data_IF_623644411178
#
_entry.id   IF_623644411178
#
_cell.length_a   1.000
_cell.length_b   1.000
_cell.length_c   1.000
_cell.angle_alpha   90.00
_cell.angle_beta   90.00
_cell.angle_gamma   90.00
#
_symmetry.space_group_name_H-M   'P 1'
#
loop_
_entity.id
_entity.type
_entity.pdbx_description
1 polymer ?
#
# COMPACT_ATOMS: atom_id res chain seq x y z
N UNK A 1 -38.40 19.05 -1.24
CA UNK A 1 -38.35 20.48 -0.43
C UNK A 1 -36.60 20.54 -0.71
N UNK A 2 -35.89 21.30 -1.00
CA UNK A 2 -34.58 21.70 -0.30
C UNK A 2 -33.93 21.32 0.54
N UNK A 3 -33.11 20.53 0.71
CA UNK A 3 -32.00 20.36 1.82
C UNK A 3 -31.25 21.49 1.46
N UNK A 4 -30.79 22.22 2.98
CA UNK A 4 -30.10 23.22 2.84
C UNK A 4 -28.42 22.72 4.22
N UNK A 5 -27.54 22.39 4.01
CA UNK A 5 -26.28 22.20 4.74
C UNK A 5 -25.73 23.24 4.74
N UNK A 6 -24.56 23.21 6.38
CA UNK A 6 -23.97 24.83 6.45
C UNK A 6 -22.74 23.95 6.96
N UNK A 7 -21.73 24.66 6.69
CA UNK A 7 -20.26 24.18 7.20
C UNK A 7 -19.62 25.49 7.83
N UNK A 8 -18.98 25.43 8.61
CA UNK A 8 -18.34 26.66 9.61
C UNK A 8 -17.85 27.75 8.82
N UNK A 9 -18.21 29.03 9.49
CA UNK A 9 -18.01 30.04 8.81
C UNK A 9 -18.17 30.57 7.28
N UNK A 10 -19.51 30.06 7.29
CA UNK A 10 -19.84 30.05 5.77
C UNK A 10 -20.47 31.49 5.51
N UNK A 11 -19.98 31.87 4.06
CA UNK A 11 -20.16 33.41 3.40
C UNK A 11 -20.61 33.39 2.01
N UNK A 12 -20.79 31.93 1.39
CA UNK A 12 -20.97 31.60 0.07
C UNK A 12 -22.00 30.25 0.02
N UNK A 13 -22.95 30.22 -1.16
CA UNK A 13 -23.71 29.40 -1.40
C UNK A 13 -23.22 28.33 -2.83
N UNK A 14 -23.22 27.25 -2.70
CA UNK A 14 -22.74 25.77 -3.55
C UNK A 14 -24.69 25.61 -4.03
N UNK A 15 -24.81 25.68 -4.92
CA UNK A 15 -26.19 24.24 -5.31
C UNK A 15 -26.06 23.88 -6.21
N UNK A 16 -26.24 22.48 -6.15
CA UNK A 16 -26.33 21.32 -7.17
C UNK A 16 -27.62 22.30 -8.33
N UNK A 17 -26.86 21.94 -9.68
CA UNK A 17 -27.80 21.84 -10.73
C UNK A 17 -28.69 20.85 -11.15
N UNK A 18 -28.77 19.42 -10.49
CA UNK A 18 -29.19 18.30 -10.60
C UNK A 18 -30.09 17.97 -9.91
N UNK A 19 -30.14 18.31 -8.44
CA UNK A 19 -31.33 18.09 -7.57
C UNK A 19 -31.64 19.41 -6.97
N UNK A 20 -30.93 20.20 -6.48
CA UNK A 20 -31.57 21.99 -6.21
C UNK A 20 -30.73 21.98 -4.80
N UNK A 21 -30.32 20.74 -4.15
CA UNK A 21 -29.55 20.77 -2.97
C UNK A 21 -28.78 22.09 -2.96
N UNK A 22 -28.80 22.88 -1.54
CA UNK A 22 -28.39 24.15 -1.24
C UNK A 22 -27.16 23.63 -0.01
N UNK A 23 -25.62 24.69 -0.40
CA UNK A 23 -24.61 23.96 0.88
C UNK A 23 -24.03 25.74 0.94
N UNK A 24 -24.27 26.19 2.40
CA UNK A 24 -23.48 27.11 2.85
C UNK A 24 -22.24 26.93 3.24
N UNK A 25 -21.36 27.51 2.38
CA UNK A 25 -19.61 27.18 2.41
C UNK A 25 -19.00 28.34 2.63
N UNK A 26 -18.01 27.80 3.37
CA UNK A 26 -16.48 28.83 3.61
C UNK A 26 -16.17 29.32 1.86
N UNK A 27 -16.10 30.15 1.17
CA UNK A 27 -15.37 30.76 -0.20
C UNK A 27 -13.70 30.76 0.23
N UNK A 28 -13.11 31.00 1.20
CA UNK A 28 -12.19 30.94 1.54
C UNK A 28 -10.87 29.59 1.87
N UNK A 29 -11.92 28.88 2.28
CA UNK A 29 -11.60 27.07 1.78
C UNK A 29 -11.66 26.75 0.46
N UNK A 30 -12.41 27.20 -0.27
CA UNK A 30 -12.72 26.58 -1.52
C UNK A 30 -11.52 26.83 -2.80
N UNK A 31 -11.60 28.12 -2.29
CA UNK A 31 -9.66 29.19 -3.07
C UNK A 31 -8.37 28.44 -2.41
N UNK A 32 -8.43 28.09 -1.42
CA UNK A 32 -7.10 27.92 -1.06
C UNK A 32 -7.10 26.11 -1.37
N UNK A 33 -8.21 25.60 -1.03
CA UNK A 33 -8.75 24.18 -1.61
C UNK A 33 -8.25 23.44 -2.93
N UNK A 34 -8.43 24.37 -3.36
CA UNK A 34 -8.83 23.97 -5.41
C UNK A 34 -8.16 25.06 -6.02
N UNK A 35 -7.51 24.67 -7.22
CA UNK A 35 -6.73 25.54 -8.13
C UNK A 35 -8.53 26.02 -9.13
N UNK A 36 -8.93 25.37 -9.60
CA UNK A 36 -10.39 25.22 -10.35
C UNK A 36 -11.35 26.44 -9.28
N UNK A 37 -11.80 26.11 -8.39
CA UNK A 37 -12.16 27.46 -7.40
C UNK A 37 -11.53 28.66 -7.59
N UNK A 38 -10.04 28.32 -7.06
CA UNK A 38 -9.74 29.87 -7.47
C UNK A 38 -9.71 30.46 -8.47
N UNK A 39 -9.45 30.03 -9.81
CA UNK A 39 -9.63 30.47 -10.81
C UNK A 39 -11.23 30.80 -11.73
N UNK A 40 -12.13 30.13 -11.27
CA UNK A 40 -13.63 30.20 -11.18
C UNK A 40 -13.81 31.68 -10.81
N UNK A 41 -13.35 32.16 -9.37
CA UNK A 41 -13.57 33.19 -8.39
C UNK A 41 -12.80 34.31 -8.95
N UNK A 42 -11.67 33.67 -9.44
CA UNK A 42 -11.10 35.71 -10.14
C UNK A 42 -11.29 35.83 -11.51
N UNK A 43 -12.04 35.04 -12.04
CA UNK A 43 -12.95 35.27 -13.32
C UNK A 43 -14.26 36.02 -13.08
N UNK A 44 -15.03 35.83 -12.40
CA UNK A 44 -16.54 35.78 -11.67
C UNK A 44 -16.71 36.91 -10.90
N UNK A 45 -15.68 37.61 -10.10
CA UNK A 45 -15.33 38.67 -8.97
C UNK A 45 -16.05 40.04 -9.65
N UNK A 46 -16.18 40.21 -10.50
CA UNK A 46 -16.99 41.46 -11.07
C UNK A 46 -18.03 42.31 -11.04
N UNK A 47 -18.41 41.80 -10.36
CA UNK A 47 -19.83 41.88 -9.76
C UNK A 47 -19.70 42.53 -8.11
N UNK A 48 -19.90 43.74 -7.83
CA UNK A 48 -20.48 44.24 -7.13
C UNK A 48 -21.01 43.50 -5.84
N UNK A 49 -22.09 43.13 -6.13
CA UNK A 49 -23.01 42.31 -5.16
C UNK A 49 -22.83 40.91 -4.79
N UNK A 50 -22.20 40.84 -3.64
CA UNK A 50 -21.29 39.59 -2.76
C UNK A 50 -22.56 38.80 -2.35
N UNK A 51 -23.77 39.73 -1.80
CA UNK A 51 -24.52 38.56 -1.21
C UNK A 51 -25.51 37.47 -1.47
N UNK A 52 -25.64 37.46 -2.55
CA UNK A 52 -26.32 36.76 -3.45
C UNK A 52 -25.54 35.49 -4.66
N UNK A 53 -24.40 35.69 -4.26
CA UNK A 53 -23.40 35.01 -5.31
C UNK A 53 -23.69 33.52 -4.67
N UNK A 54 -24.27 32.39 -6.34
CA UNK A 54 -24.46 30.82 -5.62
C UNK A 54 -23.74 30.65 -6.96
N UNK A 55 -23.06 29.70 -6.95
CA UNK A 55 -22.30 28.78 -7.84
C UNK A 55 -23.35 27.26 -7.78
N UNK A 56 -23.55 27.10 -9.50
CA UNK A 56 -24.62 26.29 -9.60
C UNK A 56 -23.11 25.16 -10.37
N UNK A 57 -23.39 23.65 -9.51
CA UNK A 57 -22.12 22.64 -9.88
C UNK A 57 -23.10 21.36 -10.47
N UNK A 58 -22.24 20.98 -11.43
CA UNK A 58 -22.88 19.72 -12.10
C UNK A 58 -22.77 18.33 -11.27
N UNK A 59 -23.03 18.24 -9.88
CA UNK A 59 -22.99 16.99 -8.92
C UNK A 59 -23.91 16.57 -8.36
N UNK A 60 -24.47 15.65 -7.92
CA UNK A 60 -25.74 14.87 -6.99
C UNK A 60 -25.25 15.41 -5.61
N UNK A 61 -26.19 16.58 -4.81
CA UNK A 61 -25.69 16.63 -3.35
C UNK A 61 -24.73 15.36 -2.71
N UNK A 62 -24.64 14.04 -2.89
CA UNK A 62 -23.84 13.23 -2.15
C UNK A 62 -22.08 13.36 -2.55
N UNK A 63 -22.34 13.69 -3.79
CA UNK A 63 -21.01 13.78 -4.63
C UNK A 63 -20.29 15.32 -3.83
N UNK A 64 -21.53 16.38 -3.87
CA UNK A 64 -21.24 17.57 -3.27
C UNK A 64 -21.05 17.75 -1.91
N UNK A 65 -21.23 17.20 -1.13
CA UNK A 65 -20.87 16.62 0.16
C UNK A 65 -19.83 16.61 0.46
N UNK A 66 -19.20 15.43 -0.49
CA UNK A 66 -17.89 14.47 -0.07
C UNK A 66 -16.61 15.28 -0.53
N UNK A 67 -17.19 16.54 -1.91
CA UNK A 67 -16.13 17.42 -2.47
C UNK A 67 -15.95 18.63 -1.43
N UNK A 68 -17.22 19.09 -0.23
CA UNK A 68 -17.24 20.27 0.31
C UNK A 68 -16.41 19.59 1.48
N UNK A 69 -16.41 18.15 2.16
CA UNK A 69 -16.17 17.60 2.98
C UNK A 69 -14.57 18.03 2.68
N UNK A 70 -14.00 17.55 1.83
CA UNK A 70 -12.86 17.14 1.64
C UNK A 70 -11.83 18.26 1.57
N UNK A 71 -12.80 19.82 1.36
CA UNK A 71 -11.86 20.90 1.30
C UNK A 71 -12.16 21.74 2.51
N UNK A 72 -13.03 21.62 3.62
CA UNK A 72 -13.49 22.16 4.45
C UNK A 72 -12.74 21.39 5.66
N UNK A 73 -12.98 19.63 5.66
CA UNK A 73 -12.06 19.24 6.88
C UNK A 73 -11.46 18.00 6.24
N UNK A 74 -10.29 17.87 5.28
CA UNK A 74 -9.77 17.58 5.08
C UNK A 74 -9.67 15.88 5.94
N UNK A 75 -9.91 14.92 5.62
CA UNK A 75 -9.49 13.59 6.58
C UNK A 75 -7.90 13.20 6.94
N UNK A 76 -8.15 13.11 8.04
CA UNK A 76 -6.69 13.01 8.94
C UNK A 76 -5.83 11.64 8.19
N UNK A 77 -5.01 11.01 8.01
CA UNK A 77 -4.50 9.91 7.70
C UNK A 77 -4.68 9.17 8.86
N UNK A 78 -4.86 7.51 8.20
CA UNK A 78 -5.48 6.53 8.93
C UNK A 78 -4.17 6.40 9.88
N UNK A 79 -4.65 5.85 11.23
CA UNK A 79 -3.54 5.46 11.85
C UNK A 79 -2.70 4.26 11.95
N UNK A 80 -0.85 4.44 12.20
CA UNK A 80 -0.45 3.76 12.21
C UNK A 80 -0.02 3.01 13.05
N UNK A 81 -0.09 1.77 12.52
CA UNK A 81 0.72 0.85 13.90
C UNK A 81 2.06 0.22 13.53
N UNK A 82 3.00 1.31 14.18
CA UNK A 82 4.53 0.69 14.67
C UNK A 82 4.34 -0.24 15.70
N UNK A 83 4.09 -1.63 14.25
CA UNK A 83 5.33 -2.82 15.27
C UNK A 83 6.24 -2.63 15.74
N UNK A 84 6.62 -1.85 17.45
CA UNK A 84 7.69 -1.82 18.02
C UNK A 84 8.83 -3.23 17.38
N UNK A 85 9.93 -2.49 16.92
CA UNK A 85 10.82 -3.94 16.75
C UNK A 85 11.18 -4.34 17.65
N UNK A 86 10.51 -5.37 18.70
CA UNK A 86 11.04 -6.31 19.81
C UNK A 86 12.91 -6.53 19.45
N UNK A 87 13.81 -5.76 19.58
CA UNK A 87 15.15 -6.02 19.94
C UNK A 87 15.77 -5.98 18.48
N UNK A 88 15.17 -5.57 17.43
CA UNK A 88 16.23 -5.30 16.06
C UNK A 88 16.88 -4.43 16.02
N UNK A 89 18.27 -4.29 16.29
CA UNK A 89 19.23 -3.34 15.94
C UNK A 89 19.35 -3.31 14.44
N UNK A 90 18.49 -3.58 13.49
CA UNK A 90 18.38 -3.28 12.11
C UNK A 90 17.34 -2.20 11.59
N UNK A 91 17.50 -1.05 11.32
CA UNK A 91 16.17 -0.80 10.57
C UNK A 91 15.95 -1.48 9.65
N UNK A 92 14.82 -2.32 9.88
CA UNK A 92 14.17 -2.72 8.82
C UNK A 92 13.34 -2.41 7.93
N UNK A 93 13.33 -2.32 6.61
CA UNK A 93 11.82 -1.88 5.63
C UNK A 93 10.99 -2.69 5.65
N UNK A 94 10.09 -2.62 7.33
CA UNK A 94 8.72 -3.49 7.82
C UNK A 94 7.90 -2.66 7.01
N UNK A 95 6.68 -3.11 6.09
CA UNK A 95 6.07 -1.89 5.68
C UNK A 95 5.09 -1.93 6.49
N UNK A 96 4.74 -0.24 6.15
CA UNK A 96 4.16 0.60 7.65
C UNK A 96 2.59 -0.01 6.71
N UNK A 97 2.16 -0.55 8.57
CA UNK A 97 0.92 -1.21 8.89
C UNK A 97 -0.10 -0.01 9.58
N UNK A 98 -1.06 0.03 8.56
CA UNK A 98 -2.12 0.84 9.14
C UNK A 98 -3.44 0.31 9.79
N UNK A 99 -4.65 0.85 10.59
CA UNK A 99 -5.60 0.71 11.04
C UNK A 99 -6.81 0.94 10.40
N UNK A 100 -6.91 -0.40 9.56
CA UNK A 100 -8.15 -0.22 8.46
C UNK A 100 -9.31 0.16 9.09
N UNK A 101 -9.74 0.22 10.17
CA UNK A 101 -11.08 0.70 10.62
C UNK A 101 -10.63 2.37 10.73
N UNK A 102 -9.94 2.70 10.84
CA UNK A 102 -9.89 4.36 10.08
C UNK A 102 -9.25 4.30 8.80
N UNK A 103 -9.47 3.45 8.28
CA UNK A 103 -8.78 3.97 6.56
C UNK A 103 -10.24 4.16 5.75
N UNK A 104 -10.47 4.95 4.96
CA UNK A 104 -12.14 5.33 4.20
C UNK A 104 -11.89 4.20 3.25
N UNK A 105 -13.22 3.94 3.05
CA UNK A 105 -12.95 2.58 1.85
C UNK A 105 -12.73 2.87 0.86
N UNK A 106 -12.39 1.64 -0.27
CA UNK A 106 -12.13 1.51 -1.16
C UNK A 106 -13.31 2.14 -1.92
N UNK A 107 -14.35 2.38 -1.99
CA UNK A 107 -15.62 2.40 -3.14
C UNK A 107 -15.43 4.22 -2.60
N UNK A 108 -15.41 4.26 -1.72
CA UNK A 108 -15.29 5.82 -0.80
C UNK A 108 -13.99 6.43 -1.95
N UNK A 109 -13.16 5.94 -1.48
CA UNK A 109 -11.77 6.27 -2.04
C UNK A 109 -11.41 6.56 -3.16
N UNK A 110 -12.09 5.80 -4.30
CA UNK A 110 -12.16 6.20 -5.85
C UNK A 110 -13.03 7.29 -5.95
N UNK A 111 -14.18 7.67 -5.71
CA UNK A 111 -14.78 8.94 -5.36
C UNK A 111 -14.45 10.21 -5.49
N UNK A 112 -13.05 10.08 -4.32
CA UNK A 112 -12.36 10.97 -3.27
C UNK A 112 -11.33 11.86 -4.59
N UNK A 113 -10.73 10.78 -5.10
CA UNK A 113 -9.30 10.89 -6.45
C UNK A 113 -10.35 11.39 -7.24
N UNK A 114 -11.12 10.95 -7.58
CA UNK A 114 -12.07 11.57 -9.04
C UNK A 114 -12.35 13.01 -8.30
N UNK A 115 -12.85 13.24 -7.78
CA UNK A 115 -12.96 14.97 -6.95
C UNK A 115 -12.01 15.53 -6.87
N UNK A 116 -10.45 14.90 -6.46
CA UNK A 116 -9.24 15.74 -6.33
C UNK A 116 -9.05 15.82 -7.97
N UNK A 117 -8.93 14.91 -9.04
CA UNK A 117 -8.59 15.24 -9.85
C UNK A 117 -9.79 16.39 -10.92
N UNK A 118 -10.71 15.97 -10.89
CA UNK A 118 -11.73 16.92 -11.17
C UNK A 118 -11.84 18.37 -11.03
N UNK A 119 -11.33 18.78 -9.60
CA UNK A 119 -11.53 19.91 -9.37
C UNK A 119 -10.17 20.28 -8.66
N UNK A 120 -8.93 19.43 -8.95
CA UNK A 120 -7.36 20.05 -8.73
C UNK A 120 -7.34 20.22 -7.28
N UNK A 121 -7.65 19.66 -6.31
CA UNK A 121 -7.64 19.75 -5.26
C UNK A 121 -6.21 19.88 -4.45
N UNK A 122 -5.73 20.62 -3.37
CA UNK A 122 -5.00 20.61 -2.82
C UNK A 122 -4.48 20.20 -1.81
N UNK A 123 -3.46 19.76 -0.75
CA UNK A 123 -3.18 19.28 0.39
C UNK A 123 -4.07 18.18 0.96
N UNK A 124 -4.86 17.41 0.13
CA UNK A 124 -5.66 16.11 0.45
C UNK A 124 -5.04 14.82 0.28
N UNK A 125 -4.45 14.88 -1.02
CA UNK A 125 -3.09 13.99 -1.80
C UNK A 125 -2.84 12.62 -0.96
N UNK A 126 -1.91 13.66 -0.38
CA UNK A 126 -0.72 12.81 0.81
C UNK A 126 -1.96 11.63 1.88
N UNK A 127 -2.69 12.95 2.37
CA UNK A 127 -3.53 11.93 3.26
C UNK A 127 -4.44 10.99 2.65
N UNK A 128 -4.95 11.12 1.47
CA UNK A 128 -6.05 10.26 0.51
C UNK A 128 -4.88 8.92 -0.17
N UNK A 129 -3.54 9.15 -0.19
CA UNK A 129 -2.90 7.85 -0.67
C UNK A 129 -2.56 7.09 0.72
N UNK A 130 -1.98 7.63 1.60
CA UNK A 130 -2.20 7.02 2.81
C UNK A 130 -3.26 6.40 3.19
N UNK A 131 -4.55 6.82 3.39
CA UNK A 131 -5.86 5.34 3.34
C UNK A 131 -5.60 4.75 2.31
N UNK A 132 -5.38 4.61 0.72
CA UNK A 132 -5.44 3.98 -0.25
C UNK A 132 -4.25 2.54 -0.29
N UNK A 133 -3.21 3.19 0.68
CA UNK A 133 -2.15 2.28 1.05
C UNK A 133 -2.32 1.37 1.82
N UNK A 134 -3.35 1.64 2.97
CA UNK A 134 -3.52 0.99 4.34
C UNK A 134 -4.68 -0.24 3.72
N UNK A 135 -5.12 -0.20 2.70
CA UNK A 135 -5.80 -1.74 1.94
C UNK A 135 -4.82 -2.75 1.57
N UNK A 136 -3.70 -1.90 0.91
CA UNK A 136 -2.21 -3.14 -0.27
C UNK A 136 -2.54 -4.19 0.93
N UNK A 137 -2.54 -4.17 2.27
CA UNK A 137 -2.38 -6.03 2.51
C UNK A 137 -3.15 -6.70 2.48
N UNK A 138 -4.38 -6.27 2.38
CA UNK A 138 -5.78 -7.04 1.99
C UNK A 138 -6.16 -6.73 0.05
N UNK A 139 -5.98 -6.51 0.09
CA UNK A 139 -6.50 -5.71 -1.62
C UNK A 139 -5.04 -4.90 -2.56
N UNK A 140 -4.00 -5.95 -2.33
CA UNK A 140 -2.72 -5.30 -3.14
C UNK A 140 -2.69 -5.21 -4.15
N UNK A 141 -3.35 -6.11 -5.48
CA UNK A 141 -3.72 -6.06 -6.63
C UNK A 141 -4.94 -4.73 -6.53
N UNK A 142 -5.67 -4.56 -6.32
CA UNK A 142 -6.69 -3.44 -6.52
C UNK A 142 -5.95 -2.09 -6.38
N UNK A 143 -5.25 -2.10 -5.32
CA UNK A 143 -4.43 -0.91 -4.81
C UNK A 143 -3.40 -0.35 -5.66
N UNK A 144 -2.42 -1.73 -6.54
CA UNK A 144 -1.83 -0.85 -6.98
C UNK A 144 -2.62 -1.15 -8.70
N UNK A 145 -3.14 -1.37 -9.08
CA UNK A 145 -4.10 -1.08 -10.43
C UNK A 145 -4.45 0.51 -9.95
N UNK A 146 -5.01 1.18 -8.58
CA UNK A 146 -5.56 2.24 -9.03
C UNK A 146 -4.22 3.11 -8.30
N UNK A 147 -2.79 3.01 -8.34
CA UNK A 147 -2.07 3.57 -8.09
C UNK A 147 -1.32 4.25 -9.84
N UNK A 148 -2.02 3.06 -10.51
CA UNK A 148 -1.06 3.31 -12.18
C UNK A 148 -2.32 4.18 -12.69
N UNK A 149 -3.46 3.43 -12.76
CA UNK A 149 -4.74 4.50 -13.07
C UNK A 149 -4.32 5.72 -12.84
N UNK A 150 -4.04 6.15 -11.95
CA UNK A 150 -3.73 7.88 -11.05
C UNK A 150 -2.79 8.19 -11.36
N UNK A 151 -1.80 7.85 -12.12
CA UNK A 151 -0.61 8.46 -12.30
C UNK A 151 -0.38 9.45 -13.09
N UNK A 152 -1.42 10.24 -13.19
CA UNK A 152 -1.59 11.38 -13.40
C UNK A 152 -1.48 12.70 -12.24
N UNK A 153 -1.85 11.69 -11.31
CA UNK A 153 -2.10 12.44 -10.01
C UNK A 153 -0.85 12.84 -8.59
N UNK A 154 0.30 13.64 -9.55
CA UNK A 154 1.55 13.71 -8.96
C UNK A 154 1.74 12.17 -8.61
N UNK A 155 2.49 11.88 -7.32
CA UNK A 155 3.02 10.93 -6.96
C UNK A 155 2.42 9.51 -6.87
N UNK A 156 1.66 8.99 -7.97
CA UNK A 156 0.80 7.56 -7.66
C UNK A 156 1.41 6.06 -7.75
N UNK A 157 2.58 6.84 -8.72
CA UNK A 157 3.86 5.42 -8.73
C UNK A 157 4.63 4.86 -7.59
N UNK A 158 4.49 5.90 -6.81
CA UNK A 158 4.64 5.22 -5.29
C UNK A 158 3.75 4.68 -4.68
N UNK A 159 2.19 5.01 -4.61
CA UNK A 159 1.61 3.90 -4.65
C UNK A 159 1.23 2.11 -4.77
N UNK A 160 1.53 2.51 -6.40
CA UNK A 160 1.85 1.32 -7.18
C UNK A 160 2.90 0.84 -6.80
N UNK A 161 4.17 0.89 -6.81
CA UNK A 161 5.27 0.36 -6.06
C UNK A 161 5.21 -0.18 -4.44
N UNK A 162 4.61 0.33 -3.50
CA UNK A 162 4.24 0.18 -2.22
C UNK A 162 3.11 -1.27 -2.03
N UNK A 163 2.17 -0.87 -3.32
CA UNK A 163 1.43 -2.37 -3.22
C UNK A 163 1.42 -3.58 -3.82
N UNK A 164 2.77 -3.17 -4.49
CA UNK A 164 3.23 -4.57 -5.22
C UNK A 164 3.81 -5.62 -4.50
N UNK A 165 4.28 -5.08 -3.26
CA UNK A 165 4.54 -5.99 -2.10
C UNK A 165 3.51 -7.34 -1.68
N UNK A 166 2.37 -6.78 -1.88
CA UNK A 166 1.36 -7.44 -1.36
C UNK A 166 0.79 -8.32 -2.29
N UNK A 167 0.88 -8.10 -3.62
CA UNK A 167 0.06 -9.06 -4.53
C UNK A 167 0.38 -10.45 -4.46
N UNK A 168 -0.08 -11.06 -4.70
CA UNK A 168 -0.11 -12.59 -4.02
C UNK A 168 -0.25 -13.18 -5.42
N UNK A 169 0.59 -14.41 -5.59
CA UNK A 169 1.18 -14.98 -7.20
C UNK A 169 0.10 -14.61 -8.11
N UNK A 170 0.10 -14.14 -9.19
CA UNK A 170 -0.17 -13.50 -10.33
C UNK A 170 -1.01 -15.10 -10.95
N UNK A 171 -0.77 -16.16 -11.08
CA UNK A 171 -2.12 -17.39 -10.88
C UNK A 171 -3.09 -17.79 -9.99
N UNK A 172 -3.30 -17.09 -9.06
CA UNK A 172 -4.27 -17.26 -7.92
C UNK A 172 -4.96 -15.89 -8.13
N UNK A 173 -5.03 -15.06 -8.90
CA UNK A 173 -6.38 -14.14 -9.54
C UNK A 173 -6.66 -14.82 -10.54
N UNK A 174 -8.31 -14.47 -10.85
CA UNK A 174 -9.14 -14.63 -11.75
C UNK A 174 -9.10 -13.33 -12.80
N UNK A 175 -9.46 -13.59 -13.47
CA UNK A 175 -9.46 -13.44 -15.10
C UNK A 175 -10.21 -11.92 -14.83
N UNK A 176 -11.28 -12.16 -13.88
CA UNK A 176 -11.81 -10.80 -13.81
C UNK A 176 -11.00 -9.92 -12.45
N UNK A 177 -10.49 -10.60 -11.39
CA UNK A 177 -9.60 -9.84 -10.99
C UNK A 177 -8.45 -8.98 -11.86
N UNK A 178 -7.90 -9.61 -12.64
CA UNK A 178 -6.45 -9.06 -13.12
C UNK A 178 -6.74 -8.12 -14.05
N UNK A 179 -8.50 -8.34 -14.98
CA UNK A 179 -8.73 -7.15 -15.82
C UNK A 179 -8.61 -5.92 -15.20
N UNK A 180 -8.60 -5.58 -13.71
CA UNK A 180 -8.57 -4.27 -13.05
C UNK A 180 -6.67 -3.39 -13.41
N UNK A 181 -6.43 -4.08 -13.48
CA UNK A 181 -4.72 -3.84 -13.98
C UNK A 181 -4.50 -3.15 -15.52
N UNK A 182 -4.30 -1.78 -15.94
CA UNK A 182 -4.90 -1.28 -16.55
C UNK A 182 -3.91 -1.15 -18.16
N UNK A 183 -2.72 -2.16 -17.90
CA UNK A 183 -2.00 -2.53 -19.24
C UNK A 183 -1.23 -4.08 -18.89
N UNK A 184 -0.97 -4.35 -19.98
CA UNK A 184 -0.23 -5.86 -20.36
C UNK A 184 1.11 -5.49 -19.83
N UNK A 185 1.91 -4.19 -19.73
CA UNK A 185 3.06 -3.79 -19.30
C UNK A 185 2.94 -3.89 -17.72
N UNK A 186 2.17 -3.36 -17.14
CA UNK A 186 1.73 -3.01 -15.72
C UNK A 186 1.66 -4.71 -15.51
N UNK A 187 0.81 -5.09 -15.66
CA UNK A 187 0.97 -6.83 -15.37
C UNK A 187 2.12 -7.94 -15.38
N UNK A 188 3.01 -7.16 -16.75
CA UNK A 188 4.13 -8.08 -16.78
C UNK A 188 5.30 -7.54 -15.96
N UNK A 189 5.02 -5.96 -15.51
CA UNK A 189 6.12 -6.19 -14.51
C UNK A 189 5.89 -6.34 -12.89
N UNK A 190 4.63 -6.80 -12.28
CA UNK A 190 4.39 -7.55 -11.27
C UNK A 190 4.62 -9.13 -11.47
N UNK A 191 4.77 -9.36 -13.13
CA UNK A 191 5.29 -10.90 -13.40
C UNK A 191 6.87 -11.14 -13.09
N UNK A 192 7.67 -10.19 -13.46
CA UNK A 192 9.05 -9.70 -13.38
C UNK A 192 9.37 -9.97 -12.18
N UNK A 193 8.51 -8.98 -11.20
CA UNK A 193 9.16 -9.05 -9.84
C UNK A 193 8.65 -10.17 -8.95
N UNK A 194 7.55 -11.10 -9.17
CA UNK A 194 7.41 -12.38 -8.52
C UNK A 194 8.31 -13.18 -8.97
N UNK A 195 8.85 -13.35 -10.48
CA UNK A 195 9.89 -14.41 -11.13
C UNK A 195 11.21 -14.11 -10.29
N UNK A 196 11.63 -12.96 -10.12
CA UNK A 196 12.88 -12.68 -9.90
C UNK A 196 13.06 -12.80 -8.21
N UNK A 197 11.94 -12.28 -7.54
CA UNK A 197 11.74 -12.81 -5.82
C UNK A 197 12.08 -14.23 -5.56
N UNK A 198 11.46 -15.32 -6.52
CA UNK A 198 11.08 -16.56 -6.52
C UNK A 198 13.11 -17.31 -6.90
N UNK A 199 12.78 -16.70 -7.72
CA UNK A 199 14.72 -16.91 -8.23
C UNK A 199 15.76 -17.28 -7.32
N UNK A 200 15.74 -15.45 -6.71
CA UNK A 200 16.72 -15.15 -5.39
C UNK A 200 16.44 -15.86 -4.10
N UNK A 201 14.90 -16.04 -3.95
CA UNK A 201 14.87 -16.72 -2.83
C UNK A 201 15.15 -18.32 -2.48
N UNK A 202 15.08 -18.93 -3.92
CA UNK A 202 15.41 -20.20 -4.22
C UNK A 202 17.03 -20.29 -3.93
N UNK A 203 17.83 -19.16 -4.89
CA UNK A 203 19.25 -18.78 -4.35
C UNK A 203 19.64 -19.04 -3.62
N UNK A 204 18.76 -18.07 -2.33
CA UNK A 204 19.35 -18.15 -1.07
C UNK A 204 19.33 -19.29 -0.13
N UNK A 205 18.32 -19.78 -0.34
CA UNK A 205 17.91 -20.90 0.51
C UNK A 205 18.76 -22.28 0.22
N UNK A 206 18.81 -22.59 -1.45
CA UNK A 206 20.05 -23.57 -1.32
C UNK A 206 21.13 -23.31 -1.44
N UNK A 207 21.94 -21.89 -1.12
CA UNK A 207 23.13 -21.34 -0.86
C UNK A 207 23.15 -22.04 0.75
N UNK A 208 22.09 -21.48 1.49
CA UNK A 208 22.13 -21.54 3.31
C UNK A 208 22.92 -22.97 3.62
N UNK A 209 23.96 -23.06 4.69
CA UNK A 209 24.52 -24.15 5.12
C UNK A 209 24.29 -23.85 6.78
N UNK A 210 23.98 -25.20 7.32
CA UNK A 210 23.82 -24.94 8.63
C UNK A 210 25.24 -25.05 9.80
N UNK A 211 26.15 -25.28 9.23
CA UNK A 211 27.67 -24.86 9.59
C UNK A 211 28.14 -24.40 9.12
N UNK A 212 28.34 -22.91 8.32
CA UNK A 212 29.18 -22.34 7.75
C UNK A 212 30.85 -22.48 8.09
N UNK A 213 31.64 -23.52 7.12
CA UNK A 213 33.43 -24.15 7.79
C UNK A 213 33.61 -24.84 9.00
N UNK A 214 31.79 -25.57 8.98
CA UNK A 214 32.21 -26.35 10.67
C UNK A 214 31.58 -25.86 12.13
N UNK A 215 31.87 -24.59 11.70
CA UNK A 215 31.00 -23.92 12.84
C UNK A 215 29.94 -24.13 13.41
N UNK A 216 29.74 -24.72 15.06
CA UNK A 216 28.66 -24.69 15.62
C UNK A 216 28.42 -26.10 15.53
N UNK A 217 29.07 -27.16 14.81
CA UNK A 217 28.70 -28.16 14.82
C UNK A 217 28.53 -29.17 15.78
N UNK A 218 27.59 -29.60 16.34
CA UNK A 218 27.51 -30.75 17.50
C UNK A 218 28.09 -31.99 17.27
N UNK A 219 28.83 -32.77 17.76
CA UNK A 219 29.72 -33.90 18.29
C UNK A 219 28.47 -35.20 17.78
N UNK A 220 27.44 -34.93 18.24
CA UNK A 220 26.59 -36.43 18.49
C UNK A 220 25.66 -35.82 17.36
N UNK A 221 24.98 -34.87 17.19
CA UNK A 221 23.93 -34.81 16.14
C UNK A 221 24.58 -34.13 14.65
N UNK A 222 25.73 -33.62 14.20
CA UNK A 222 25.98 -32.89 12.92
C UNK A 222 25.53 -33.43 11.64
N UNK A 223 25.39 -34.77 11.79
CA UNK A 223 25.06 -35.63 10.44
C UNK A 223 23.72 -35.63 10.35
N UNK A 224 22.54 -35.81 11.30
CA UNK A 224 21.85 -35.53 11.29
C UNK A 224 21.18 -34.59 10.98
N UNK A 225 21.43 -33.29 11.95
CA UNK A 225 21.27 -32.08 12.05
C UNK A 225 21.05 -31.40 10.13
N UNK A 226 22.67 -32.16 10.17
CA UNK A 226 23.06 -31.06 8.52
C UNK A 226 21.90 -32.38 7.70
N UNK A 227 21.38 -32.88 7.49
CA UNK A 227 20.81 -34.30 6.86
C UNK A 227 19.46 -33.58 6.25
N UNK A 228 18.78 -33.08 7.89
CA UNK A 228 17.54 -32.42 8.17
C UNK A 228 17.26 -31.31 7.32
N UNK A 229 18.44 -30.17 7.59
CA UNK A 229 18.67 -28.58 7.18
C UNK A 229 18.60 -29.17 5.59
N UNK A 230 19.54 -30.07 5.44
CA UNK A 230 19.44 -30.06 3.81
C UNK A 230 18.36 -30.64 2.83
N UNK A 231 17.63 -31.79 3.81
CA UNK A 231 16.42 -32.39 3.10
C UNK A 231 15.07 -31.25 3.36
N UNK A 232 14.92 -30.42 4.41
CA UNK A 232 14.14 -29.42 4.03
C UNK A 232 14.48 -27.94 3.08
N UNK A 233 15.35 -27.53 3.15
CA UNK A 233 16.16 -26.50 2.07
C UNK A 233 14.96 -27.23 0.63
N UNK A 234 15.58 -28.36 0.16
CA UNK A 234 15.91 -29.03 -1.05
C UNK A 234 13.96 -28.99 -1.20
N UNK A 235 13.39 -29.23 -0.24
CA UNK A 235 11.98 -29.58 -0.66
C UNK A 235 11.06 -28.28 -0.42
N UNK A 236 11.91 -27.29 0.58
CA UNK A 236 10.71 -26.26 0.23
C UNK A 236 11.38 -25.39 -0.66
N UNK A 237 12.77 -25.67 -0.95
CA UNK A 237 12.99 -24.72 -2.42
C UNK A 237 11.90 -24.85 -3.88
N UNK A 238 11.61 -26.03 -3.99
CA UNK A 238 10.57 -26.44 -5.22
C UNK A 238 8.94 -25.82 -4.98
N UNK A 239 8.97 -25.22 -3.60
CA UNK A 239 7.72 -24.68 -3.04
C UNK A 239 7.75 -23.31 -2.84
N UNK A 240 8.87 -22.65 -2.90
CA UNK A 240 8.90 -20.60 -3.16
C UNK A 240 8.02 -20.41 -4.08
N UNK A 241 8.00 -19.10 -3.57
CA UNK A 241 6.62 -18.58 -4.04
C UNK A 241 7.05 -17.29 -3.74
N UNK A 242 6.69 -16.10 -4.43
CA UNK A 242 6.90 -14.81 -4.58
C UNK A 242 7.00 -13.79 -3.15
N UNK A 243 5.68 -14.32 -2.28
CA UNK A 243 5.32 -14.25 -1.12
C UNK A 243 5.90 -15.07 0.30
N UNK A 244 6.51 -16.13 -0.39
CA UNK A 244 7.00 -17.65 0.90
C UNK A 244 7.84 -16.81 2.03
N UNK A 245 7.61 -16.94 3.32
CA UNK A 245 8.17 -16.74 4.09
C UNK A 245 9.16 -18.37 4.24
N UNK A 246 10.31 -17.60 3.52
CA UNK A 246 11.08 -19.08 4.01
C UNK A 246 11.72 -19.14 5.15
N UNK A 247 12.27 -17.72 5.91
CA UNK A 247 13.00 -18.21 7.37
C UNK A 247 11.68 -19.36 8.44
N UNK A 248 10.54 -18.23 8.06
CA UNK A 248 9.64 -18.71 8.80
C UNK A 248 9.21 -20.41 8.53
N UNK A 249 9.49 -20.95 7.37
CA UNK A 249 8.98 -22.20 7.16
C UNK A 249 9.81 -23.32 7.64
N UNK A 250 11.48 -22.99 7.66
CA UNK A 250 12.47 -23.48 8.14
C UNK A 250 12.35 -23.76 9.60
N UNK A 251 11.51 -22.71 10.38
CA UNK A 251 11.95 -22.40 12.06
C UNK A 251 11.33 -23.95 12.56
N UNK A 252 10.71 -24.53 11.79
CA UNK A 252 10.08 -26.10 12.30
C UNK A 252 11.18 -26.88 12.96
N UNK A 253 12.10 -27.06 12.02
CA UNK A 253 13.27 -27.36 12.25
C UNK A 253 14.44 -27.43 13.81
N UNK A 254 13.89 -26.06 14.43
CA UNK A 254 14.75 -25.48 15.60
C UNK A 254 13.94 -26.18 16.70
N UNK A 255 12.69 -27.18 16.59
CA UNK A 255 11.76 -27.76 17.60
C UNK A 255 11.96 -29.42 17.46
N UNK A 256 12.59 -29.44 16.62
CA UNK A 256 13.36 -30.92 16.39
C UNK A 256 14.47 -31.37 17.36
N UNK A 257 15.49 -30.55 17.41
CA UNK A 257 16.51 -30.44 17.96
C UNK A 257 16.27 -29.40 19.87
N UNK A 258 15.90 -29.12 19.89
CA UNK A 258 15.34 -27.98 21.07
C UNK A 258 15.94 -28.97 22.29
N UNK A 259 16.21 -30.47 22.30
CA UNK A 259 16.71 -31.10 23.37
C UNK A 259 18.34 -30.83 23.36
N UNK A 260 18.96 -30.71 22.50
CA UNK A 260 20.65 -30.05 22.24
C UNK A 260 20.85 -28.90 21.90
N UNK A 261 21.08 -28.29 23.20
CA UNK A 261 21.09 -26.45 23.08
C UNK A 261 22.57 -25.80 21.72
N UNK A 262 23.05 -26.70 21.92
CA UNK A 262 24.16 -26.72 20.41
C UNK A 262 23.32 -27.05 19.25
N UNK A 263 22.64 -27.45 18.83
CA UNK A 263 21.95 -27.92 17.91
C UNK A 263 20.78 -27.03 17.40
N UNK A 264 19.91 -26.15 19.08
CA UNK A 264 19.27 -25.38 18.32
C UNK A 264 19.83 -24.32 18.30
N UNK A 265 21.31 -23.76 18.43
CA UNK A 265 21.85 -22.51 18.72
C UNK A 265 21.97 -22.42 17.33
N UNK A 266 22.31 -23.73 16.67
CA UNK A 266 22.57 -23.34 15.31
C UNK A 266 21.65 -23.46 13.92
N UNK A 267 20.39 -23.83 14.54
CA UNK A 267 19.02 -23.88 13.55
C UNK A 267 19.05 -22.70 13.91
N UNK A 268 18.80 -21.77 15.08
CA UNK A 268 17.74 -20.27 15.28
C UNK A 268 18.56 -19.58 14.57
N UNK A 269 20.65 -19.81 14.54
CA UNK A 269 21.03 -19.38 14.02
C UNK A 269 21.07 -19.06 12.67
N UNK A 270 21.09 -20.20 11.66
CA UNK A 270 20.79 -20.17 9.90
C UNK A 270 19.51 -19.43 10.16
N UNK A 271 18.43 -19.95 10.55
CA UNK A 271 17.15 -18.95 10.36
C UNK A 271 17.18 -17.66 10.66
N UNK A 272 17.94 -16.69 11.56
CA UNK A 272 17.68 -15.97 11.65
C UNK A 272 18.52 -15.11 10.66
N UNK A 273 19.73 -16.08 9.97
CA UNK A 273 20.71 -15.32 9.03
C UNK A 273 19.76 -15.81 7.80
N UNK A 274 19.29 -16.61 7.16
CA UNK A 274 17.98 -16.64 6.50
C UNK A 274 17.42 -15.98 6.50
N UNK A 275 16.49 -15.44 7.46
CA UNK A 275 15.41 -14.35 7.51
C UNK A 275 16.08 -12.54 7.22
N UNK A 276 17.56 -12.92 7.56
CA UNK A 276 17.82 -11.37 7.38
C UNK A 276 18.78 -11.44 5.46
N UNK A 277 18.93 -12.75 5.12
CA UNK A 277 19.29 -12.59 3.36
C UNK A 277 17.86 -12.45 2.56
N UNK A 278 16.89 -13.40 3.28
CA UNK A 278 15.21 -13.11 2.48
C UNK A 278 14.80 -11.53 2.11
N UNK A 279 15.06 -10.87 3.57
CA UNK A 279 14.74 -9.49 3.68
C UNK A 279 15.38 -8.67 2.82
N UNK A 280 16.30 -8.69 2.59
CA UNK A 280 17.15 -8.19 0.85
C UNK A 280 16.52 -8.29 -0.23
N UNK A 281 15.89 -9.34 -0.42
CA UNK A 281 15.10 -9.30 -1.76
C UNK A 281 13.96 -8.39 -1.79
N UNK A 282 14.37 -7.42 -2.93
CA UNK A 282 13.38 -6.59 -3.72
C UNK A 282 11.91 -6.98 -3.49
N UNK A 283 11.44 -6.64 -2.93
CA UNK A 283 9.53 -6.61 -2.71
C UNK A 283 8.62 -5.31 -3.40
N UNK A 284 9.18 -4.47 -3.91
CA UNK A 284 8.84 -3.56 -4.71
C UNK A 284 9.19 -2.93 -5.88
N UNK A 285 8.04 -3.02 -6.87
CA UNK A 285 8.62 -2.61 -8.58
C UNK A 285 10.53 -1.20 -8.58
N UNK A 286 9.79 -0.34 -7.79
CA UNK A 286 11.35 0.27 -8.06
C UNK A 286 12.18 -0.52 -6.92
N UNK A 287 12.30 -1.64 -6.40
CA UNK A 287 13.60 -2.04 -6.01
C UNK A 287 14.24 -2.98 -6.86
N UNK A 288 13.44 -3.23 -8.64
CA UNK A 288 13.95 -4.08 -8.82
C UNK A 288 15.29 -3.42 -9.82
N UNK A 289 15.92 -4.48 -10.03
CA UNK A 289 17.53 -4.00 -11.05
C UNK A 289 16.99 -3.75 -12.34
N UNK A 290 17.22 -2.93 -12.79
CA UNK A 290 17.08 -2.35 -14.83
C UNK A 290 17.29 -3.25 -15.24
N UNK A 291 18.44 -4.68 -14.99
CA UNK A 291 18.99 -5.75 -16.15
C UNK A 291 17.49 -6.83 -15.69
N UNK A 292 16.98 -6.64 -15.22
CA UNK A 292 16.12 -8.29 -14.76
C UNK A 292 14.77 -8.17 -15.74
#
# INVERSE_FOLDING_TARGET
MASIHRFEDADFSIRSSLDGSTFAVNRAKLENGSYVFCDMFECCDRSENREDQVLDLHEPESTLSALLRLLHSPPAPPVQFLREPIGEKVITQLPIRYDLTTAIPLPVLRLLFYLTDKYALLNVLDSLKAHLLAHAPTDGLTVYAYGLSLSALGDMSYVASEASQYILPLPWYSLDEVKVVPTVADYHNVHRLQTYRVKALQEILVREELFPHGYGMCATHNTGAAAAWDRARIILARKVESNTDVAGEMESLVYIFQSCSKCCKAFTAAVEMLAYKCRRVPRRLDQLPDDV
#
